data_IF_348479025307
#
_entry.id   IF_348479025307
#
_cell.length_a   1.000
_cell.length_b   1.000
_cell.length_c   1.000
_cell.angle_alpha   90.00
_cell.angle_beta   90.00
_cell.angle_gamma   90.00
#
_symmetry.space_group_name_H-M   'P 1'
#
loop_
_entity.id
_entity.type
_entity.pdbx_description
1 polymer ?
2 non-polymer ?
3 non-polymer ?
4 water ?
#
# COMPACT_ATOMS: atom_id res chain seq x y z
N UNK A 4 -6.60 24.00 0.46
CA UNK A 4 -6.83 23.73 1.91
C UNK A 4 -5.62 23.05 2.54
N UNK A 5 -5.57 23.05 3.86
CA UNK A 5 -4.45 22.43 4.57
C UNK A 5 -4.80 22.02 6.00
N UNK A 6 -5.39 20.84 6.16
CA UNK A 6 -5.76 20.32 7.47
C UNK A 6 -4.60 19.50 8.01
N UNK A 7 -4.39 19.56 9.32
CA UNK A 7 -3.31 18.81 9.94
C UNK A 7 -3.68 18.34 11.35
N UNK A 8 -4.72 17.50 11.47
CA UNK A 8 -5.13 17.00 12.78
C UNK A 8 -3.98 16.26 13.46
N UNK A 9 -3.93 16.32 14.79
CA UNK A 9 -2.88 15.65 15.53
C UNK A 9 -2.95 14.16 15.22
N UNK A 10 -4.11 13.57 15.52
CA UNK A 10 -4.32 12.15 15.26
C UNK A 10 -5.24 11.95 14.05
N UNK A 11 -5.04 10.85 13.34
CA UNK A 11 -5.83 10.51 12.18
C UNK A 11 -6.09 9.01 12.24
N UNK A 12 -7.36 8.64 12.35
CA UNK A 12 -7.74 7.24 12.44
C UNK A 12 -7.40 6.41 11.21
N UNK A 13 -7.51 7.00 10.03
CA UNK A 13 -7.21 6.27 8.81
C UNK A 13 -8.43 5.63 8.18
N UNK A 14 -9.60 6.20 8.44
CA UNK A 14 -10.85 5.70 7.89
C UNK A 14 -11.00 6.20 6.47
N UNK A 15 -11.00 5.28 5.51
CA UNK A 15 -11.12 5.65 4.10
C UNK A 15 -12.46 5.27 3.53
N UNK A 16 -13.13 6.23 2.90
CA UNK A 16 -14.42 5.93 2.31
C UNK A 16 -14.52 6.35 0.86
N UNK A 17 -14.72 5.37 -0.02
CA UNK A 17 -14.91 5.63 -1.44
C UNK A 17 -16.42 5.70 -1.58
N UNK A 18 -16.94 6.80 -2.11
CA UNK A 18 -18.39 6.89 -2.25
C UNK A 18 -18.82 7.14 -3.69
N UNK A 19 -19.21 6.07 -4.35
CA UNK A 19 -19.67 6.14 -5.73
C UNK A 19 -18.61 6.88 -6.57
N UNK A 20 -17.34 6.47 -6.39
CA UNK A 20 -16.20 7.03 -7.08
C UNK A 20 -16.02 6.52 -8.51
N UNK A 21 -15.90 7.45 -9.46
CA UNK A 21 -15.67 7.11 -10.87
C UNK A 21 -14.46 7.90 -11.35
N UNK A 22 -13.72 7.38 -12.31
CA UNK A 22 -12.54 8.09 -12.75
C UNK A 22 -12.06 7.82 -14.16
N UNK A 23 -11.67 8.88 -14.83
CA UNK A 23 -11.13 8.79 -16.17
C UNK A 23 -9.84 9.61 -16.14
N UNK A 24 -8.77 9.02 -16.67
CA UNK A 24 -7.49 9.73 -16.72
C UNK A 24 -7.65 11.00 -17.55
N UNK A 25 -6.88 12.04 -17.21
CA UNK A 25 -6.90 13.35 -17.88
C UNK A 25 -6.61 13.23 -19.38
N UNK A 26 -5.75 12.29 -19.75
CA UNK A 26 -5.37 12.11 -21.15
C UNK A 26 -6.30 11.22 -21.97
N UNK A 27 -7.39 10.79 -21.36
CA UNK A 27 -8.39 9.96 -22.02
C UNK A 27 -9.67 10.13 -21.20
N UNK A 28 -10.13 11.38 -21.09
CA UNK A 28 -11.32 11.82 -20.35
C UNK A 28 -12.63 11.13 -20.71
N UNK A 29 -12.66 10.51 -21.89
CA UNK A 29 -13.86 9.85 -22.37
C UNK A 29 -14.01 8.39 -21.94
N UNK A 30 -13.03 7.87 -21.21
CA UNK A 30 -13.13 6.49 -20.79
C UNK A 30 -12.95 6.35 -19.28
N UNK A 31 -14.05 6.01 -18.60
CA UNK A 31 -13.98 5.82 -17.16
C UNK A 31 -13.29 4.48 -16.86
N UNK A 32 -12.22 4.52 -16.09
CA UNK A 32 -11.51 3.28 -15.76
C UNK A 32 -11.97 2.73 -14.41
N UNK A 33 -12.57 3.58 -13.60
CA UNK A 33 -13.13 3.17 -12.31
C UNK A 33 -14.59 3.65 -12.40
N UNK A 34 -15.53 2.75 -12.13
CA UNK A 34 -16.93 3.10 -12.24
C UNK A 34 -17.77 2.84 -10.99
N UNK A 35 -18.26 3.92 -10.39
CA UNK A 35 -19.09 3.86 -9.19
C UNK A 35 -18.63 2.99 -8.04
N UNK A 36 -17.38 3.17 -7.62
CA UNK A 36 -16.82 2.38 -6.53
C UNK A 36 -17.28 2.86 -5.14
N UNK A 37 -17.81 1.93 -4.36
CA UNK A 37 -18.24 2.24 -3.01
C UNK A 37 -17.75 1.16 -2.05
N UNK A 38 -16.83 1.54 -1.17
CA UNK A 38 -16.30 0.61 -0.19
C UNK A 38 -15.56 1.40 0.86
N UNK A 39 -15.37 0.77 2.01
CA UNK A 39 -14.69 1.41 3.13
C UNK A 39 -13.51 0.61 3.67
N UNK A 40 -12.46 1.33 4.06
CA UNK A 40 -11.27 0.72 4.63
C UNK A 40 -11.27 1.25 6.06
N UNK A 41 -11.27 0.35 7.03
CA UNK A 41 -11.29 0.72 8.44
C UNK A 41 -9.98 0.37 9.13
N UNK A 42 -9.58 1.18 10.13
CA UNK A 42 -8.32 0.92 10.85
C UNK A 42 -8.43 -0.48 11.44
N UNK A 43 -7.32 -1.21 11.45
CA UNK A 43 -7.32 -2.55 12.01
C UNK A 43 -7.76 -3.62 11.06
N UNK A 44 -8.06 -3.23 9.83
CA UNK A 44 -8.52 -4.18 8.82
C UNK A 44 -7.69 -4.11 7.54
N UNK A 45 -7.77 -5.17 6.75
CA UNK A 45 -7.08 -5.24 5.48
C UNK A 45 -8.12 -5.57 4.42
N UNK A 46 -8.06 -4.84 3.32
CA UNK A 46 -8.95 -5.11 2.19
C UNK A 46 -8.06 -5.52 1.03
N UNK A 47 -8.31 -6.70 0.46
CA UNK A 47 -7.54 -7.16 -0.67
C UNK A 47 -8.30 -6.76 -1.93
N UNK A 48 -7.57 -6.23 -2.90
CA UNK A 48 -8.18 -5.82 -4.16
C UNK A 48 -7.63 -6.76 -5.24
N UNK A 49 -8.49 -7.61 -5.78
CA UNK A 49 -8.06 -8.55 -6.80
C UNK A 49 -8.74 -8.32 -8.15
N UNK A 50 -8.17 -8.89 -9.20
CA UNK A 50 -8.74 -8.74 -10.52
C UNK A 50 -7.70 -8.81 -11.62
N UNK A 51 -8.12 -8.99 -12.87
CA UNK A 51 -7.23 -9.08 -14.04
C UNK A 51 -6.43 -7.81 -14.27
N UNK A 52 -5.38 -7.91 -15.08
CA UNK A 52 -4.58 -6.74 -15.41
C UNK A 52 -5.52 -5.75 -16.11
N UNK A 53 -5.33 -4.48 -15.83
CA UNK A 53 -6.17 -3.46 -16.44
C UNK A 53 -7.56 -3.32 -15.83
N UNK A 54 -7.82 -3.99 -14.72
CA UNK A 54 -9.15 -3.85 -14.12
C UNK A 54 -9.25 -2.56 -13.30
N UNK A 55 -8.12 -1.91 -13.04
CA UNK A 55 -8.12 -0.64 -12.31
C UNK A 55 -7.59 -0.64 -10.89
N UNK A 56 -6.90 -1.71 -10.50
CA UNK A 56 -6.37 -1.79 -9.14
C UNK A 56 -5.35 -0.70 -8.82
N UNK A 57 -4.38 -0.51 -9.69
CA UNK A 57 -3.40 0.54 -9.46
C UNK A 57 -3.99 1.95 -9.50
N UNK A 58 -5.05 2.14 -10.31
CA UNK A 58 -5.70 3.44 -10.42
C UNK A 58 -6.38 3.79 -9.09
N UNK A 59 -6.95 2.79 -8.44
CA UNK A 59 -7.59 2.99 -7.15
C UNK A 59 -6.49 3.45 -6.19
N UNK A 60 -5.35 2.78 -6.22
CA UNK A 60 -4.24 3.14 -5.35
C UNK A 60 -3.78 4.58 -5.62
N UNK A 61 -3.78 4.97 -6.90
CA UNK A 61 -3.35 6.32 -7.28
C UNK A 61 -4.31 7.38 -6.72
N UNK A 62 -5.61 7.13 -6.79
CA UNK A 62 -6.57 8.10 -6.26
C UNK A 62 -6.42 8.19 -4.74
N UNK A 63 -6.20 7.06 -4.07
CA UNK A 63 -6.05 7.07 -2.61
C UNK A 63 -4.83 7.88 -2.17
N UNK A 64 -3.90 8.12 -3.10
CA UNK A 64 -2.71 8.93 -2.81
C UNK A 64 -2.94 10.37 -3.24
N UNK A 65 -4.12 10.63 -3.81
CA UNK A 65 -4.48 11.94 -4.29
C UNK A 65 -3.63 12.40 -5.47
N UNK A 66 -3.19 11.43 -6.28
CA UNK A 66 -2.39 11.76 -7.46
C UNK A 66 -3.32 12.35 -8.52
N UNK A 67 -4.59 11.97 -8.43
CA UNK A 67 -5.62 12.46 -9.33
C UNK A 67 -6.86 12.64 -8.48
N UNK A 68 -7.87 13.30 -9.03
CA UNK A 68 -9.12 13.54 -8.33
C UNK A 68 -10.21 12.74 -9.01
N UNK A 69 -11.17 12.22 -8.22
CA UNK A 69 -12.28 11.43 -8.78
C UNK A 69 -13.02 12.26 -9.84
N UNK A 70 -13.51 11.60 -10.87
CA UNK A 70 -14.26 12.32 -11.89
C UNK A 70 -15.68 12.45 -11.36
N UNK A 71 -16.08 11.46 -10.56
CA UNK A 71 -17.39 11.45 -9.94
C UNK A 71 -17.26 10.83 -8.56
N UNK A 72 -18.20 11.15 -7.68
CA UNK A 72 -18.17 10.60 -6.34
C UNK A 72 -17.22 11.32 -5.41
N UNK A 73 -17.02 10.76 -4.23
CA UNK A 73 -16.15 11.34 -3.23
C UNK A 73 -15.24 10.28 -2.60
N UNK A 74 -14.09 10.72 -2.13
CA UNK A 74 -13.14 9.85 -1.45
C UNK A 74 -12.73 10.64 -0.21
N UNK A 75 -13.09 10.11 0.95
CA UNK A 75 -12.80 10.78 2.21
C UNK A 75 -11.83 10.00 3.08
N UNK A 76 -11.04 10.74 3.85
CA UNK A 76 -10.09 10.18 4.81
C UNK A 76 -10.55 10.83 6.11
N UNK A 77 -11.08 10.04 7.04
CA UNK A 77 -11.58 10.58 8.29
C UNK A 77 -12.67 11.63 8.02
N UNK A 78 -13.59 11.28 7.14
CA UNK A 78 -14.69 12.16 6.80
C UNK A 78 -14.41 13.39 5.95
N UNK A 79 -13.15 13.65 5.63
CA UNK A 79 -12.80 14.82 4.84
C UNK A 79 -12.14 14.48 3.52
N UNK A 80 -12.44 15.27 2.47
CA UNK A 80 -11.89 15.07 1.13
C UNK A 80 -10.36 15.18 1.19
N UNK A 81 -9.68 14.29 0.50
CA UNK A 81 -8.22 14.28 0.49
C UNK A 81 -7.57 15.64 0.24
N UNK A 82 -8.08 16.40 -0.74
CA UNK A 82 -7.50 17.72 -1.04
C UNK A 82 -7.46 18.72 0.13
N UNK A 83 -8.39 18.58 1.08
CA UNK A 83 -8.43 19.48 2.23
C UNK A 83 -7.23 19.34 3.13
N UNK A 84 -6.44 18.29 2.92
CA UNK A 84 -5.25 18.05 3.74
C UNK A 84 -4.03 18.69 3.11
N UNK A 85 -3.11 19.16 3.95
CA UNK A 85 -1.87 19.77 3.47
C UNK A 85 -1.11 18.63 2.80
N UNK A 86 -0.80 18.79 1.52
CA UNK A 86 -0.12 17.75 0.75
C UNK A 86 1.04 17.04 1.47
N UNK A 87 1.90 17.78 2.16
CA UNK A 87 3.01 17.15 2.86
C UNK A 87 2.47 16.28 3.98
N UNK A 88 1.51 16.82 4.72
CA UNK A 88 0.88 16.12 5.82
C UNK A 88 0.21 14.83 5.34
N UNK A 89 -0.54 14.94 4.25
CA UNK A 89 -1.22 13.78 3.67
C UNK A 89 -0.21 12.75 3.18
N UNK A 90 0.90 13.22 2.60
CA UNK A 90 1.93 12.32 2.10
C UNK A 90 2.55 11.48 3.21
N UNK A 91 2.41 11.95 4.45
CA UNK A 91 2.97 11.20 5.59
C UNK A 91 1.94 10.18 6.06
N UNK A 92 0.70 10.63 6.21
CA UNK A 92 -0.40 9.77 6.67
C UNK A 92 -0.72 8.60 5.74
N UNK A 93 -0.57 8.82 4.44
CA UNK A 93 -0.86 7.79 3.44
C UNK A 93 0.43 7.35 2.74
N UNK A 94 0.78 6.07 2.89
CA UNK A 94 1.99 5.56 2.27
C UNK A 94 1.69 4.46 1.26
N UNK A 95 2.35 4.53 0.12
CA UNK A 95 2.14 3.55 -0.94
C UNK A 95 3.50 3.02 -1.43
N UNK A 96 3.54 1.71 -1.61
CA UNK A 96 4.75 1.03 -2.09
C UNK A 96 4.29 0.42 -3.41
N UNK A 97 5.10 0.56 -4.45
CA UNK A 97 4.70 0.01 -5.74
C UNK A 97 5.58 -1.07 -6.33
N UNK A 98 5.29 -1.43 -7.57
CA UNK A 98 6.04 -2.46 -8.28
C UNK A 98 7.49 -2.00 -8.46
N UNK A 99 7.68 -0.76 -8.88
CA UNK A 99 9.02 -0.22 -9.08
C UNK A 99 9.35 0.85 -8.03
N UNK A 100 10.14 0.46 -7.00
CA UNK A 100 10.59 1.29 -5.88
C UNK A 100 11.45 2.50 -6.25
N UNK A 101 11.25 3.60 -5.54
CA UNK A 101 12.03 4.81 -5.76
C UNK A 101 13.23 4.81 -4.82
N UNK A 102 14.43 4.78 -5.38
CA UNK A 102 15.65 4.76 -4.58
C UNK A 102 16.43 6.07 -4.76
N UNK A 103 17.34 6.35 -3.83
CA UNK A 103 18.13 7.58 -3.89
C UNK A 103 19.64 7.30 -3.92
N UNK A 104 20.42 8.35 -4.11
CA UNK A 104 21.86 8.19 -4.16
C UNK A 104 22.52 8.31 -2.81
N UNK A 105 21.74 8.12 -1.75
CA UNK A 105 22.24 8.21 -0.38
C UNK A 105 22.58 6.80 0.13
N UNK A 106 22.65 6.65 1.44
CA UNK A 106 22.95 5.36 2.05
C UNK A 106 21.63 4.65 2.37
N UNK A 107 21.71 3.37 2.67
CA UNK A 107 20.51 2.60 3.00
C UNK A 107 19.78 3.23 4.19
N UNK A 108 20.51 3.65 5.20
CA UNK A 108 19.91 4.29 6.36
C UNK A 108 19.22 5.59 5.96
N UNK A 109 19.87 6.34 5.07
CA UNK A 109 19.31 7.61 4.60
C UNK A 109 18.13 7.36 3.69
N UNK A 110 18.19 6.25 2.95
CA UNK A 110 17.13 5.88 2.03
C UNK A 110 15.84 5.57 2.80
N UNK A 111 15.98 4.91 3.95
CA UNK A 111 14.84 4.56 4.78
C UNK A 111 14.34 5.74 5.61
N UNK A 112 15.23 6.67 5.94
CA UNK A 112 14.83 7.84 6.74
C UNK A 112 14.37 9.00 5.87
N UNK A 113 14.57 8.88 4.56
CA UNK A 113 14.20 9.90 3.59
C UNK A 113 12.76 10.41 3.75
N UNK A 114 12.62 11.73 3.73
CA UNK A 114 11.31 12.33 3.85
C UNK A 114 10.71 12.26 5.23
N UNK A 115 11.46 12.72 6.23
CA UNK A 115 10.98 12.72 7.60
C UNK A 115 11.26 14.04 8.30
N UNK A 116 10.24 14.56 8.95
CA UNK A 116 10.35 15.82 9.67
C UNK A 116 11.27 15.64 10.87
N UNK A 117 11.54 14.39 11.20
CA UNK A 117 12.40 14.02 12.34
C UNK A 117 13.41 12.95 11.96
N UNK A 118 14.70 13.27 12.05
CA UNK A 118 15.72 12.29 11.75
C UNK A 118 15.51 11.17 12.77
N UNK A 119 15.17 9.95 12.30
CA UNK A 119 14.92 8.80 13.16
C UNK A 119 16.10 8.40 14.04
N UNK A 120 16.01 7.19 14.57
CA UNK A 120 17.04 6.61 15.42
C UNK A 120 17.42 5.29 14.76
N UNK A 121 18.67 4.90 14.88
CA UNK A 121 19.11 3.65 14.26
C UNK A 121 18.23 2.49 14.70
N UNK A 122 17.71 2.58 15.92
CA UNK A 122 16.82 1.54 16.46
C UNK A 122 15.50 1.51 15.70
N UNK A 123 14.98 2.68 15.36
CA UNK A 123 13.72 2.80 14.63
C UNK A 123 13.93 2.42 13.17
N UNK A 124 15.05 2.86 12.61
CA UNK A 124 15.40 2.56 11.23
C UNK A 124 15.51 1.05 11.08
N UNK A 125 16.21 0.43 12.01
CA UNK A 125 16.42 -1.02 12.03
C UNK A 125 15.08 -1.75 12.15
N UNK A 126 14.21 -1.24 13.02
CA UNK A 126 12.91 -1.86 13.22
C UNK A 126 12.07 -1.81 11.93
N UNK A 127 12.08 -0.68 11.24
CA UNK A 127 11.34 -0.55 9.99
C UNK A 127 11.87 -1.58 8.99
N UNK A 128 13.20 -1.73 8.94
CA UNK A 128 13.81 -2.70 8.03
C UNK A 128 13.52 -4.14 8.44
N UNK A 129 13.40 -4.40 9.74
CA UNK A 129 13.09 -5.75 10.22
C UNK A 129 11.67 -6.12 9.79
N UNK A 130 10.73 -5.19 9.96
CA UNK A 130 9.35 -5.44 9.57
C UNK A 130 9.14 -5.50 8.06
N UNK A 131 9.99 -4.81 7.28
CA UNK A 131 9.84 -4.82 5.83
C UNK A 131 10.58 -5.98 5.20
N UNK A 132 11.37 -6.70 6.00
CA UNK A 132 12.12 -7.84 5.47
C UNK A 132 13.43 -7.42 4.79
N UNK A 133 13.92 -6.23 5.12
CA UNK A 133 15.14 -5.71 4.55
C UNK A 133 16.35 -5.94 5.45
N UNK A 134 16.13 -5.81 6.76
CA UNK A 134 17.19 -5.96 7.77
C UNK A 134 18.18 -7.08 7.52
N UNK A 135 17.64 -8.27 7.26
CA UNK A 135 18.46 -9.44 7.04
C UNK A 135 19.58 -9.27 5.99
N UNK A 136 19.20 -8.92 4.76
CA UNK A 136 20.20 -8.77 3.70
C UNK A 136 21.12 -7.60 3.97
N UNK A 137 20.59 -6.55 4.57
CA UNK A 137 21.37 -5.34 4.88
C UNK A 137 22.43 -5.65 5.93
N UNK A 138 22.08 -6.49 6.91
CA UNK A 138 23.01 -6.84 7.97
C UNK A 138 24.19 -7.64 7.46
N UNK A 139 23.93 -8.69 6.68
CA UNK A 139 25.01 -9.51 6.14
C UNK A 139 25.72 -8.80 5.01
N UNK A 140 25.56 -7.49 4.98
CA UNK A 140 26.17 -6.65 3.95
C UNK A 140 27.32 -5.83 4.52
N UNK A 141 28.53 -5.96 3.93
CA UNK A 141 29.69 -5.21 4.41
C UNK A 141 29.33 -3.72 4.47
N UNK A 142 29.38 -3.14 5.67
CA UNK A 142 29.06 -1.73 5.91
C UNK A 142 27.60 -1.56 6.31
N UNK A 143 26.84 -2.65 6.25
CA UNK A 143 25.44 -2.64 6.63
C UNK A 143 24.57 -1.49 6.16
N UNK A 144 23.95 -0.81 7.11
CA UNK A 144 23.07 0.31 6.81
C UNK A 144 23.79 1.55 6.30
N UNK A 145 25.09 1.62 6.55
CA UNK A 145 25.88 2.75 6.09
C UNK A 145 26.16 2.61 4.60
N UNK A 146 25.96 1.41 4.08
CA UNK A 146 26.18 1.13 2.66
C UNK A 146 25.47 2.19 1.83
N UNK A 147 26.14 2.67 0.78
CA UNK A 147 25.53 3.67 -0.08
C UNK A 147 25.13 3.08 -1.42
N UNK A 148 23.93 3.45 -1.86
CA UNK A 148 23.38 2.95 -3.10
C UNK A 148 23.68 3.85 -4.29
N UNK A 149 23.97 3.23 -5.43
CA UNK A 149 24.28 3.97 -6.65
C UNK A 149 23.04 4.31 -7.46
N UNK A 150 22.14 5.10 -6.88
CA UNK A 150 20.91 5.54 -7.54
C UNK A 150 20.18 4.46 -8.33
N UNK A 151 18.88 4.31 -8.05
CA UNK A 151 18.05 3.30 -8.72
C UNK A 151 18.44 1.90 -8.28
N UNK A 152 19.26 1.83 -7.22
CA UNK A 152 19.68 0.55 -6.68
C UNK A 152 20.44 -0.37 -7.61
N UNK A 153 21.63 0.06 -8.03
CA UNK A 153 22.45 -0.75 -8.92
C UNK A 153 22.89 -2.01 -8.18
N UNK A 154 23.34 -1.82 -6.94
CA UNK A 154 23.79 -2.92 -6.10
C UNK A 154 22.63 -3.71 -5.52
N UNK A 155 21.48 -3.07 -5.42
CA UNK A 155 20.28 -3.70 -4.87
C UNK A 155 19.46 -4.43 -5.92
N UNK A 156 19.13 -5.68 -5.62
CA UNK A 156 18.31 -6.48 -6.53
C UNK A 156 16.88 -5.94 -6.46
N UNK A 157 15.95 -6.62 -7.11
CA UNK A 157 14.58 -6.17 -7.09
C UNK A 157 13.97 -6.29 -5.71
N UNK A 158 14.01 -7.52 -5.17
CA UNK A 158 13.45 -7.76 -3.85
C UNK A 158 14.05 -6.88 -2.78
N UNK A 159 15.37 -6.64 -2.86
CA UNK A 159 16.04 -5.81 -1.87
C UNK A 159 15.55 -4.37 -1.96
N UNK A 160 15.21 -3.94 -3.17
CA UNK A 160 14.74 -2.59 -3.40
C UNK A 160 13.33 -2.43 -2.83
N UNK A 161 12.50 -3.46 -3.03
CA UNK A 161 11.14 -3.42 -2.52
C UNK A 161 11.16 -3.40 -0.98
N UNK A 162 11.95 -4.30 -0.40
CA UNK A 162 12.06 -4.38 1.05
C UNK A 162 12.48 -3.04 1.62
N UNK A 163 13.34 -2.32 0.90
CA UNK A 163 13.79 -1.02 1.38
C UNK A 163 12.73 0.06 1.24
N UNK A 164 11.97 0.01 0.14
CA UNK A 164 10.92 0.99 -0.09
C UNK A 164 9.84 0.81 0.97
N UNK A 165 9.54 -0.45 1.30
CA UNK A 165 8.54 -0.75 2.32
C UNK A 165 8.96 -0.24 3.69
N UNK A 166 10.26 -0.26 3.97
CA UNK A 166 10.77 0.21 5.25
C UNK A 166 10.51 1.71 5.36
N UNK A 167 10.77 2.43 4.27
CA UNK A 167 10.56 3.87 4.25
C UNK A 167 9.09 4.21 4.52
N UNK A 168 8.20 3.37 4.02
CA UNK A 168 6.77 3.60 4.22
C UNK A 168 6.37 3.31 5.67
N UNK A 169 6.89 2.22 6.21
CA UNK A 169 6.57 1.79 7.57
C UNK A 169 7.03 2.68 8.72
N UNK A 170 8.23 3.23 8.60
CA UNK A 170 8.79 4.07 9.66
C UNK A 170 8.04 5.38 9.91
N UNK A 171 7.07 5.69 9.05
CA UNK A 171 6.27 6.90 9.19
C UNK A 171 5.00 6.63 9.97
N UNK A 172 4.71 5.35 10.19
CA UNK A 172 3.50 4.98 10.91
C UNK A 172 2.27 5.54 10.20
N UNK A 173 2.08 5.19 8.91
CA UNK A 173 0.93 5.69 8.15
C UNK A 173 -0.38 5.15 8.73
N UNK A 174 -1.45 5.91 8.62
CA UNK A 174 -2.75 5.46 9.11
C UNK A 174 -3.47 4.81 7.94
N UNK A 175 -2.84 4.89 6.76
CA UNK A 175 -3.33 4.27 5.53
C UNK A 175 -2.11 3.69 4.77
N UNK A 176 -2.10 2.38 4.58
CA UNK A 176 -1.00 1.75 3.88
C UNK A 176 -1.49 1.07 2.62
N UNK A 177 -0.79 1.35 1.52
CA UNK A 177 -1.14 0.78 0.21
C UNK A 177 -0.01 -0.09 -0.34
N UNK A 178 -0.31 -1.36 -0.58
CA UNK A 178 0.69 -2.28 -1.12
C UNK A 178 0.23 -2.76 -2.50
N UNK A 179 0.83 -2.20 -3.54
CA UNK A 179 0.49 -2.56 -4.92
C UNK A 179 1.61 -3.44 -5.50
N UNK A 180 1.47 -4.76 -5.34
CA UNK A 180 2.47 -5.73 -5.79
C UNK A 180 3.86 -5.33 -5.29
N UNK A 181 3.90 -4.72 -4.12
CA UNK A 181 5.15 -4.23 -3.52
C UNK A 181 6.13 -5.29 -3.03
N UNK A 182 5.71 -6.55 -3.02
CA UNK A 182 6.59 -7.62 -2.54
C UNK A 182 6.64 -8.81 -3.48
N UNK A 183 6.37 -8.58 -4.76
CA UNK A 183 6.39 -9.65 -5.74
C UNK A 183 7.78 -10.32 -5.82
N UNK A 184 8.82 -9.58 -5.46
CA UNK A 184 10.19 -10.08 -5.52
C UNK A 184 10.81 -10.51 -4.19
N UNK A 185 10.12 -10.28 -3.09
CA UNK A 185 10.65 -10.65 -1.77
C UNK A 185 10.89 -12.15 -1.63
N UNK A 186 11.91 -12.50 -0.85
CA UNK A 186 12.23 -13.89 -0.62
C UNK A 186 11.25 -14.46 0.40
N UNK A 187 11.28 -15.77 0.61
CA UNK A 187 10.37 -16.42 1.55
C UNK A 187 10.35 -15.76 2.93
N UNK A 188 11.52 -15.62 3.55
CA UNK A 188 11.61 -15.03 4.88
C UNK A 188 11.04 -13.62 5.00
N UNK A 189 11.35 -12.77 4.02
CA UNK A 189 10.86 -11.39 4.04
C UNK A 189 9.33 -11.37 3.85
N UNK A 190 8.83 -12.29 3.04
CA UNK A 190 7.40 -12.39 2.78
C UNK A 190 6.64 -12.70 4.08
N UNK A 191 7.26 -13.47 4.97
CA UNK A 191 6.64 -13.82 6.25
C UNK A 191 6.57 -12.58 7.14
N UNK A 192 7.51 -11.66 6.96
CA UNK A 192 7.55 -10.43 7.76
C UNK A 192 6.41 -9.50 7.32
N UNK A 193 6.06 -9.57 6.04
CA UNK A 193 4.99 -8.76 5.50
C UNK A 193 3.66 -9.27 6.02
N UNK A 194 3.54 -10.59 6.14
CA UNK A 194 2.33 -11.21 6.65
C UNK A 194 2.17 -10.87 8.15
N UNK A 195 3.28 -10.88 8.89
CA UNK A 195 3.27 -10.58 10.31
C UNK A 195 2.84 -9.13 10.55
N UNK A 196 3.31 -8.24 9.69
CA UNK A 196 2.99 -6.82 9.84
C UNK A 196 1.56 -6.48 9.45
N UNK A 197 1.00 -7.24 8.52
CA UNK A 197 -0.36 -6.99 8.08
C UNK A 197 -1.43 -7.59 8.98
N UNK A 198 -1.17 -8.78 9.52
CA UNK A 198 -2.15 -9.47 10.34
C UNK A 198 -1.84 -9.76 11.80
N UNK A 199 -0.60 -9.52 12.24
CA UNK A 199 -0.25 -9.81 13.63
C UNK A 199 0.32 -8.64 14.41
N UNK A 200 0.89 -7.66 13.71
CA UNK A 200 1.49 -6.52 14.39
C UNK A 200 0.48 -5.66 15.14
N UNK A 201 0.89 -5.11 16.30
CA UNK A 201 0.01 -4.26 17.10
C UNK A 201 -0.32 -3.01 16.28
N UNK A 202 0.59 -2.65 15.38
CA UNK A 202 0.45 -1.48 14.51
C UNK A 202 -0.75 -1.53 13.56
N UNK A 203 -1.28 -2.73 13.32
CA UNK A 203 -2.39 -2.87 12.41
C UNK A 203 -3.68 -2.17 12.86
N UNK A 204 -3.86 -1.98 14.16
CA UNK A 204 -5.09 -1.31 14.61
C UNK A 204 -5.03 0.20 14.42
N UNK A 205 -3.86 0.71 14.04
CA UNK A 205 -3.69 2.14 13.84
C UNK A 205 -3.66 2.52 12.36
N UNK A 206 -4.14 1.65 11.48
CA UNK A 206 -4.12 1.97 10.06
C UNK A 206 -5.02 1.04 9.25
N UNK A 207 -5.47 1.54 8.09
CA UNK A 207 -6.29 0.73 7.21
C UNK A 207 -5.30 0.29 6.13
N UNK A 208 -5.61 -0.80 5.43
CA UNK A 208 -4.69 -1.29 4.40
C UNK A 208 -5.42 -1.69 3.13
N UNK A 209 -4.88 -1.25 2.00
CA UNK A 209 -5.40 -1.61 0.68
C UNK A 209 -4.32 -2.53 0.13
N UNK A 210 -4.67 -3.78 -0.09
CA UNK A 210 -3.72 -4.77 -0.56
C UNK A 210 -3.98 -5.31 -1.96
N UNK A 211 -3.00 -5.10 -2.84
CA UNK A 211 -3.08 -5.60 -4.21
C UNK A 211 -1.88 -6.53 -4.32
N UNK A 212 -2.14 -7.82 -4.49
CA UNK A 212 -1.04 -8.78 -4.55
C UNK A 212 -1.43 -10.06 -5.27
N UNK A 213 -0.41 -10.80 -5.72
CA UNK A 213 -0.60 -12.07 -6.42
C UNK A 213 -0.59 -13.24 -5.43
N UNK A 214 -0.07 -12.99 -4.23
CA UNK A 214 0.01 -14.00 -3.19
C UNK A 214 -1.36 -14.27 -2.60
N UNK A 215 -2.02 -15.32 -3.07
CA UNK A 215 -3.34 -15.69 -2.61
C UNK A 215 -3.46 -16.06 -1.14
N UNK A 216 -2.35 -16.39 -0.49
CA UNK A 216 -2.39 -16.73 0.92
C UNK A 216 -2.69 -15.47 1.75
N UNK A 217 -2.07 -14.35 1.38
CA UNK A 217 -2.30 -13.08 2.07
C UNK A 217 -3.72 -12.62 1.79
N UNK A 218 -4.14 -12.77 0.54
CA UNK A 218 -5.49 -12.36 0.13
C UNK A 218 -6.54 -13.08 0.96
N UNK A 219 -6.39 -14.38 1.08
CA UNK A 219 -7.31 -15.22 1.83
C UNK A 219 -7.52 -14.78 3.28
N UNK A 220 -6.50 -14.20 3.87
CA UNK A 220 -6.60 -13.73 5.25
C UNK A 220 -7.21 -12.34 5.39
N UNK A 221 -7.47 -11.69 4.26
CA UNK A 221 -8.05 -10.34 4.29
C UNK A 221 -9.45 -10.28 4.88
N UNK A 222 -9.72 -9.21 5.62
CA UNK A 222 -11.02 -8.99 6.23
C UNK A 222 -12.07 -8.81 5.15
N UNK A 223 -11.66 -8.24 4.02
CA UNK A 223 -12.56 -8.00 2.91
C UNK A 223 -11.83 -8.18 1.58
N UNK A 224 -12.52 -8.74 0.61
CA UNK A 224 -11.96 -8.96 -0.72
C UNK A 224 -12.88 -8.31 -1.74
N UNK A 225 -12.30 -7.49 -2.62
CA UNK A 225 -13.07 -6.81 -3.65
C UNK A 225 -12.55 -7.23 -5.00
N UNK A 226 -13.40 -7.87 -5.79
CA UNK A 226 -12.98 -8.32 -7.12
C UNK A 226 -13.29 -7.22 -8.13
N UNK A 227 -12.25 -6.70 -8.76
CA UNK A 227 -12.39 -5.63 -9.74
C UNK A 227 -12.40 -6.18 -11.15
N UNK A 228 -13.33 -5.70 -11.96
CA UNK A 228 -13.44 -6.15 -13.34
C UNK A 228 -13.94 -5.00 -14.19
N UNK A 229 -13.16 -4.61 -15.19
CA UNK A 229 -13.54 -3.52 -16.05
C UNK A 229 -13.84 -2.22 -15.31
N UNK A 230 -13.09 -1.97 -14.24
CA UNK A 230 -13.29 -0.76 -13.48
C UNK A 230 -14.38 -0.80 -12.42
N UNK A 231 -15.15 -1.88 -12.40
CA UNK A 231 -16.23 -1.98 -11.42
C UNK A 231 -16.08 -3.18 -10.48
N UNK A 232 -16.56 -3.01 -9.25
CA UNK A 232 -16.51 -4.09 -8.28
C UNK A 232 -17.66 -5.06 -8.59
N UNK A 233 -17.31 -6.31 -8.90
CA UNK A 233 -18.32 -7.30 -9.25
C UNK A 233 -18.71 -8.18 -8.06
N UNK A 234 -17.74 -8.47 -7.21
CA UNK A 234 -17.94 -9.31 -6.04
C UNK A 234 -17.25 -8.73 -4.82
N UNK A 235 -17.82 -8.99 -3.65
CA UNK A 235 -17.22 -8.50 -2.42
C UNK A 235 -17.62 -9.39 -1.24
N UNK A 236 -16.64 -9.71 -0.42
CA UNK A 236 -16.91 -10.54 0.75
C UNK A 236 -15.63 -11.12 1.29
N UNK A 237 -15.75 -11.97 2.30
CA UNK A 237 -14.58 -12.60 2.89
C UNK A 237 -14.22 -13.73 1.95
N UNK A 238 -13.15 -14.45 2.25
CA UNK A 238 -12.73 -15.57 1.41
C UNK A 238 -13.83 -16.61 1.28
N UNK A 239 -14.35 -17.07 2.41
CA UNK A 239 -15.39 -18.09 2.43
C UNK A 239 -16.62 -17.72 1.63
N UNK A 240 -17.20 -16.55 1.91
CA UNK A 240 -18.39 -16.10 1.20
C UNK A 240 -18.19 -16.14 -0.32
N UNK A 241 -17.07 -15.60 -0.79
CA UNK A 241 -16.77 -15.57 -2.21
C UNK A 241 -16.50 -16.95 -2.79
N UNK A 242 -15.92 -17.84 -1.99
CA UNK A 242 -15.64 -19.20 -2.45
C UNK A 242 -16.97 -19.92 -2.58
N UNK A 243 -17.89 -19.62 -1.67
CA UNK A 243 -19.21 -20.22 -1.67
C UNK A 243 -20.05 -19.71 -2.83
N UNK A 244 -19.86 -18.43 -3.19
CA UNK A 244 -20.59 -17.84 -4.30
C UNK A 244 -20.15 -18.49 -5.62
N UNK A 245 -18.97 -19.09 -5.61
CA UNK A 245 -18.41 -19.74 -6.78
C UNK A 245 -18.47 -18.83 -8.00
N UNK A 246 -18.07 -17.58 -7.81
CA UNK A 246 -18.08 -16.61 -8.88
C UNK A 246 -16.70 -16.34 -9.48
N UNK A 247 -16.38 -15.07 -9.66
CA UNK A 247 -15.10 -14.64 -10.24
C UNK A 247 -13.89 -14.97 -9.37
N UNK A 248 -14.00 -14.68 -8.08
CA UNK A 248 -12.91 -14.97 -7.16
C UNK A 248 -12.66 -16.46 -7.15
N UNK A 249 -13.73 -17.22 -6.96
CA UNK A 249 -13.67 -18.68 -6.94
C UNK A 249 -12.90 -19.19 -8.16
N UNK A 250 -13.28 -18.71 -9.34
CA UNK A 250 -12.63 -19.13 -10.57
C UNK A 250 -11.16 -18.76 -10.56
N UNK A 251 -10.83 -17.64 -9.90
CA UNK A 251 -9.45 -17.18 -9.83
C UNK A 251 -8.57 -18.04 -8.94
N UNK A 252 -9.04 -18.30 -7.73
CA UNK A 252 -8.30 -19.11 -6.76
C UNK A 252 -7.88 -20.45 -7.36
N UNK A 253 -8.82 -21.13 -7.99
CA UNK A 253 -8.56 -22.44 -8.59
C UNK A 253 -8.26 -22.29 -10.08
N UNK A 254 -7.03 -21.90 -10.40
CA UNK A 254 -6.63 -21.73 -11.80
C UNK A 254 -5.95 -22.98 -12.35
#
# INVERSE_FOLDING_TARGET
PPSGLLTPLHLEGLVQFQDVSFAYPNRPDVLVLQGLTFTLRPGEVTALVGPNGSGKSTVAALLQNLYQPTGGQLLLDGKPLPQYEHRYLHRQVAAVGQEPQVFGRSLQENIAYGLTQKPTMEEITAAAVKSGAHSFISGLPQGYDTEVDEAGSQLSGGQRQAVALARALIRKPCVLILDDATSALDANSQLQVEQLLYESPERYSRSVLLITQHLSLVEQADHILFLEGGAIREGGTHQQLMEKKGCYWAMVQAPADAPE
#
